data_IF_360158354184
#
_entry.id   IF_360158354184
#
_cell.length_a   1.000
_cell.length_b   1.000
_cell.length_c   1.000
_cell.angle_alpha   90.00
_cell.angle_beta   90.00
_cell.angle_gamma   90.00
#
_symmetry.space_group_name_H-M   'P 1'
#
loop_
_entity.id
_entity.type
_entity.pdbx_description
1 polymer ?
#
# COMPACT_ATOMS: atom_id res chain seq x y z
N UNK A 1 -27.11 4.89 -22.49
CA UNK A 1 -27.21 4.24 -20.80
C UNK A 1 -25.66 4.52 -20.76
N UNK A 2 -25.31 4.70 -19.31
CA UNK A 2 -24.40 6.04 -18.55
C UNK A 2 -23.26 4.23 -18.62
N UNK A 3 -21.72 4.66 -18.92
CA UNK A 3 -20.72 4.14 -18.17
C UNK A 3 -20.12 4.32 -17.39
N UNK A 4 -19.89 4.84 -16.11
CA UNK A 4 -19.28 5.92 -15.45
C UNK A 4 -18.09 6.03 -15.44
N UNK A 5 -17.76 7.25 -15.33
CA UNK A 5 -16.68 7.53 -15.49
C UNK A 5 -16.14 7.34 -13.90
N UNK A 6 -14.89 6.91 -13.99
CA UNK A 6 -13.95 6.54 -12.76
C UNK A 6 -12.64 7.60 -13.16
N UNK A 7 -12.45 8.53 -13.80
CA UNK A 7 -11.90 9.23 -13.69
C UNK A 7 -11.22 9.36 -11.61
N UNK A 8 -10.35 8.45 -11.82
CA UNK A 8 -10.03 8.74 -10.65
C UNK A 8 -8.46 9.48 -10.13
N UNK A 9 -8.99 10.84 -10.19
CA UNK A 9 -8.73 12.25 -9.68
C UNK A 9 -7.43 11.85 -9.00
N UNK A 10 -6.15 12.17 -9.30
CA UNK A 10 -4.92 12.42 -8.85
C UNK A 10 -4.87 12.25 -7.09
N UNK A 11 -4.84 11.49 -6.18
CA UNK A 11 -4.01 11.39 -4.86
C UNK A 11 -2.77 11.63 -5.50
N UNK A 12 -2.04 12.94 -6.07
CA UNK A 12 -0.79 12.98 -5.66
C UNK A 12 -0.73 13.37 -4.08
N UNK A 13 -0.23 12.47 -3.58
CA UNK A 13 0.16 12.71 -1.74
C UNK A 13 1.70 12.46 -2.44
N UNK A 14 1.76 14.14 -2.72
CA UNK A 14 3.09 14.76 -2.69
C UNK A 14 3.24 15.15 -0.88
N UNK A 15 2.36 14.32 -0.12
CA UNK A 15 1.99 15.26 1.56
C UNK A 15 2.57 13.85 2.32
N UNK A 16 3.46 13.96 3.26
CA UNK A 16 3.69 13.79 4.23
C UNK A 16 3.23 12.28 4.76
N UNK A 17 3.68 11.15 4.67
CA UNK A 17 3.10 10.26 5.37
C UNK A 17 2.78 9.60 6.78
N UNK A 18 1.88 10.60 7.08
CA UNK A 18 1.58 10.11 9.22
C UNK A 18 0.94 9.51 9.61
N UNK A 19 0.45 8.39 8.74
CA UNK A 19 -0.21 7.14 9.39
C UNK A 19 0.00 6.31 8.42
N UNK A 20 -0.77 4.73 9.15
CA UNK A 20 -0.36 3.67 8.12
C UNK A 20 -1.57 3.77 6.80
N UNK A 21 -2.28 4.50 6.85
CA UNK A 21 -3.61 4.60 5.94
C UNK A 21 -2.71 5.20 4.64
N UNK A 22 -2.08 6.50 5.14
CA UNK A 22 -1.41 7.21 4.37
C UNK A 22 -0.75 6.50 3.43
N UNK A 23 0.05 5.46 4.05
CA UNK A 23 1.54 4.65 3.75
C UNK A 23 0.40 3.91 2.51
N UNK A 24 -0.80 3.24 2.72
CA UNK A 24 -1.56 2.33 1.90
C UNK A 24 -1.61 3.00 1.11
N UNK A 25 -2.49 4.34 0.75
CA UNK A 25 -2.65 5.01 -0.34
C UNK A 25 -1.65 5.51 -1.00
N UNK A 26 -0.47 5.58 -0.83
CA UNK A 26 0.73 5.87 -1.47
C UNK A 26 1.05 5.02 -2.10
N UNK A 27 1.35 3.57 -1.83
CA UNK A 27 2.05 2.49 -2.51
C UNK A 27 0.78 2.34 -3.26
N UNK A 28 -0.20 2.20 -3.29
CA UNK A 28 -1.54 2.06 -4.06
C UNK A 28 -1.04 2.65 -5.35
N UNK A 29 -0.90 4.00 -4.86
CA UNK A 29 -1.11 5.42 -5.88
C UNK A 29 0.25 5.24 -6.82
N UNK A 30 1.68 4.96 -6.11
CA UNK A 30 2.51 4.54 -7.31
C UNK A 30 3.08 3.32 -8.13
N UNK A 31 2.61 2.58 -7.31
CA UNK A 31 2.48 0.63 -8.06
C UNK A 31 1.35 1.17 -9.03
N UNK A 32 0.18 0.76 -8.68
CA UNK A 32 -0.98 0.71 -9.00
C UNK A 32 -1.58 -0.40 -8.15
N UNK A 33 -2.43 -0.93 -8.61
CA UNK A 33 -3.61 -2.17 -7.99
C UNK A 33 -3.51 -3.57 -8.68
N UNK A 34 -2.36 -3.13 -9.84
CA UNK A 34 -2.73 -4.57 -10.95
C UNK A 34 -3.63 -4.98 -11.42
N UNK A 35 -4.27 -4.42 -12.37
CA UNK A 35 -5.69 -4.08 -13.00
C UNK A 35 -6.76 -4.30 -12.45
N UNK A 36 -6.89 -4.56 -10.94
CA UNK A 36 -7.39 -4.47 -9.53
C UNK A 36 -7.01 -5.85 -8.93
N UNK A 37 -5.93 -6.73 -9.17
CA UNK A 37 -6.17 -8.02 -8.48
C UNK A 37 -5.57 -7.68 -7.37
N UNK A 38 -4.38 -6.72 -7.03
CA UNK A 38 -3.69 -6.50 -5.86
C UNK A 38 -4.68 -6.04 -4.78
N UNK A 39 -4.63 -6.57 -3.85
CA UNK A 39 -4.78 -6.21 -2.31
C UNK A 39 -4.22 -5.93 -1.53
N UNK A 40 -4.06 -4.16 -1.40
CA UNK A 40 -2.75 -3.30 -0.67
C UNK A 40 -2.76 -3.60 0.88
N UNK A 41 -2.28 -4.29 1.52
CA UNK A 41 -2.56 -4.18 3.22
C UNK A 41 -2.09 -3.80 4.30
N UNK A 42 -1.75 -2.79 5.12
CA UNK A 42 -0.55 -2.67 5.86
C UNK A 42 -0.34 -4.58 6.72
N UNK A 43 1.24 -4.13 7.74
CA UNK A 43 1.29 -4.96 8.49
C UNK A 43 0.96 -4.75 9.87
N UNK A 44 0.43 -5.84 10.76
CA UNK A 44 -0.61 -5.38 11.60
C UNK A 44 0.66 -6.04 12.78
N UNK A 45 1.03 -5.66 14.16
CA UNK A 45 1.67 -6.24 14.84
C UNK A 45 0.54 -6.94 15.39
N UNK A 46 0.69 -8.38 16.03
CA UNK A 46 -0.55 -9.42 16.24
C UNK A 46 -0.86 -9.05 17.31
N UNK A 47 0.20 -8.50 18.48
CA UNK A 47 0.05 -8.56 20.21
C UNK A 47 -0.97 -6.95 20.50
N UNK A 48 -0.97 -6.35 20.02
CA UNK A 48 -1.66 -4.56 19.88
C UNK A 48 -2.50 -4.69 19.10
N UNK A 49 -2.20 -5.17 17.70
CA UNK A 49 -3.50 -4.60 16.72
C UNK A 49 -3.08 -3.53 16.42
N UNK A 50 -1.97 -3.39 16.06
CA UNK A 50 -1.54 -1.82 15.44
C UNK A 50 -0.78 -1.86 14.47
N UNK A 51 -0.89 -1.03 13.32
CA UNK A 51 0.24 -0.89 12.23
C UNK A 51 2.27 -0.91 12.82
N UNK A 52 2.53 -2.14 12.14
CA UNK A 52 3.74 -2.21 12.28
C UNK A 52 4.93 -0.81 11.99
N UNK A 53 5.10 -0.15 12.58
CA UNK A 53 5.98 1.00 12.52
C UNK A 53 7.39 0.71 12.65
N UNK A 54 8.20 0.49 11.47
CA UNK A 54 9.54 0.66 12.03
C UNK A 54 10.08 2.18 12.62
N UNK A 55 11.85 1.83 13.40
CA UNK A 55 12.39 3.09 14.13
C UNK A 55 12.37 4.19 13.16
N UNK A 56 12.81 3.56 11.83
CA UNK A 56 12.84 4.93 10.86
C UNK A 56 11.11 5.83 10.54
N UNK A 57 10.45 5.08 11.38
CA UNK A 57 9.20 5.60 10.79
C UNK A 57 8.31 4.95 9.67
N UNK A 58 9.20 4.62 8.96
CA UNK A 58 8.46 3.71 7.91
C UNK A 58 7.30 2.93 7.96
N UNK A 59 6.01 2.76 7.33
CA UNK A 59 5.24 1.36 7.43
C UNK A 59 5.88 0.18 6.44
N UNK A 60 5.78 -1.36 6.63
CA UNK A 60 5.62 -2.17 5.76
C UNK A 60 4.42 -1.92 4.80
N UNK A 61 3.78 -1.94 4.18
CA UNK A 61 3.05 -2.59 2.70
C UNK A 61 3.54 -3.48 2.05
N UNK A 62 1.75 -4.51 2.12
CA UNK A 62 2.02 -5.44 0.96
C UNK A 62 1.08 -5.39 -0.03
N UNK A 63 1.13 -6.01 -1.12
CA UNK A 63 0.18 -6.09 -2.05
C UNK A 63 0.32 -7.35 -2.28
N UNK A 64 -0.85 -8.08 -2.10
CA UNK A 64 -1.31 -9.47 -2.03
C UNK A 64 -2.31 -9.88 -3.77
N UNK A 65 -1.60 -10.59 -4.26
CA UNK A 65 -2.64 -11.21 -5.73
C UNK A 65 -3.14 -12.78 -5.33
N UNK A 66 -4.42 -12.76 -5.18
CA UNK A 66 -4.22 -14.05 -5.06
C UNK A 66 -4.48 -15.15 -5.97
N UNK A 67 -4.31 -14.52 -7.15
CA UNK A 67 -3.68 -15.80 -8.43
C UNK A 67 -2.64 -15.81 -8.45
N UNK A 68 -1.71 -15.64 -7.53
CA UNK A 68 0.15 -15.62 -7.78
C UNK A 68 0.10 -17.13 -6.82
N UNK A 69 -0.76 -17.86 -6.84
CA UNK A 69 -0.89 -19.10 -6.13
C UNK A 69 0.73 -19.20 -5.35
N UNK A 70 1.26 -18.63 -4.59
CA UNK A 70 2.09 -18.99 -3.56
C UNK A 70 1.46 -18.55 -2.04
N UNK A 71 2.27 -19.36 -1.14
CA UNK A 71 1.28 -19.80 -0.29
C UNK A 71 0.46 -18.08 0.78
N UNK A 72 1.80 -17.26 0.30
CA UNK A 72 1.03 -16.04 1.25
C UNK A 72 0.35 -14.85 -0.09
N UNK A 73 0.35 -15.57 -0.98
CA UNK A 73 0.00 -14.71 -1.98
C UNK A 73 0.29 -13.18 -2.34
N UNK A 74 1.67 -12.93 -1.53
CA UNK A 74 2.48 -11.79 -1.70
C UNK A 74 3.22 -11.05 -2.97
N UNK A 75 2.61 -10.29 -3.69
CA UNK A 75 2.90 -9.98 -4.84
C UNK A 75 4.31 -8.84 -5.13
N UNK A 76 4.02 -7.87 -4.25
CA UNK A 76 5.19 -6.76 -3.56
C UNK A 76 5.15 -6.09 -2.32
N UNK A 77 6.54 -6.13 -1.97
CA UNK A 77 6.26 -5.33 -0.71
C UNK A 77 7.21 -4.21 -0.55
N UNK A 78 6.65 -3.40 -0.26
CA UNK A 78 7.90 -1.89 -0.23
C UNK A 78 7.48 -1.29 1.83
N UNK A 79 8.36 -0.73 1.83
CA UNK A 79 8.30 0.49 2.79
C UNK A 79 8.05 1.54 2.73
N UNK A 80 7.61 2.08 2.83
CA UNK A 80 6.82 3.44 2.72
C UNK A 80 7.24 4.41 3.78
N UNK A 81 8.39 5.46 3.56
CA UNK A 81 8.84 6.52 4.56
C UNK A 81 7.69 7.63 4.63
N UNK A 82 8.24 8.50 6.09
CA UNK A 82 7.16 9.46 6.66
C UNK A 82 7.78 10.70 4.93
N UNK A 83 8.16 10.88 4.37
CA UNK A 83 9.04 11.95 3.15
C UNK A 83 8.00 11.42 2.19
N UNK A 84 7.29 10.17 1.81
CA UNK A 84 6.67 9.12 0.95
C UNK A 84 8.01 9.05 0.21
N UNK A 85 9.00 8.79 -0.03
CA UNK A 85 10.22 7.81 -0.80
C UNK A 85 9.58 6.54 -0.02
N UNK A 86 9.80 5.23 -0.90
CA UNK A 86 9.56 4.43 -0.73
C UNK A 86 10.33 3.14 -1.75
N UNK A 87 10.91 1.78 -0.79
CA UNK A 87 12.11 1.01 -1.25
C UNK A 87 11.32 -0.47 -1.19
N UNK A 88 11.52 -0.89 -2.29
CA UNK A 88 11.25 -2.16 -2.54
C UNK A 88 11.86 -3.42 -1.54
N UNK A 89 11.18 -4.09 -1.23
CA UNK A 89 11.89 -5.15 -0.28
C UNK A 89 11.34 -7.15 -1.19
#
# INVERSE_FOLDING_TARGET
MQSAQQSNSQLTNNGQINNAQDALNAAKAKYGDGNGNYHWTIMYDADTNQPIQNPDGSYFVKAIDPTQGTMTGTAQSVNVYPDGSMTNN
#
